data_IF_682105396518
#
_entry.id   IF_682105396518
#
_cell.length_a   1.000
_cell.length_b   1.000
_cell.length_c   1.000
_cell.angle_alpha   90.00
_cell.angle_beta   90.00
_cell.angle_gamma   90.00
#
_symmetry.space_group_name_H-M   'P 1'
#
loop_
_entity.id
_entity.type
_entity.pdbx_description
1 polymer ?
#
# COMPACT_ATOMS: atom_id res chain seq x y z
N UNK A 1 -3.68 11.46 12.39
CA UNK A 1 -3.35 10.04 12.12
C UNK A 1 -3.63 9.09 13.53
N UNK A 2 -3.92 9.13 14.50
CA UNK A 2 -4.25 8.45 16.03
C UNK A 2 -5.07 6.87 15.26
N UNK A 3 -6.21 7.47 14.65
CA UNK A 3 -6.92 6.12 14.26
C UNK A 3 -6.56 5.64 13.39
N UNK A 4 -7.49 4.42 12.77
CA UNK A 4 -7.06 3.44 11.71
C UNK A 4 -8.27 3.97 10.74
N UNK A 5 -9.37 4.71 11.08
CA UNK A 5 -10.35 5.19 10.16
C UNK A 5 -9.60 6.69 9.60
N UNK A 6 -9.11 7.40 10.48
CA UNK A 6 -8.09 8.54 10.01
C UNK A 6 -6.94 7.87 9.25
N UNK A 7 -6.59 7.48 8.97
CA UNK A 7 -5.70 6.49 8.33
C UNK A 7 -5.52 5.87 7.07
N UNK A 8 -6.52 5.78 7.02
CA UNK A 8 -7.56 5.21 5.59
C UNK A 8 -8.14 5.80 4.87
N UNK A 9 -8.69 6.87 5.69
CA UNK A 9 -9.17 8.23 4.73
C UNK A 9 -7.86 9.16 4.24
N UNK A 10 -6.41 9.41 4.80
CA UNK A 10 -5.40 9.95 4.72
C UNK A 10 -4.83 8.93 3.36
N UNK A 11 -4.61 7.55 3.43
CA UNK A 11 -4.39 6.94 2.34
C UNK A 11 -5.22 7.12 0.99
N UNK A 12 -6.80 7.22 0.93
CA UNK A 12 -7.55 6.85 0.03
C UNK A 12 -7.52 8.43 -0.55
N UNK A 13 -7.43 9.63 0.23
CA UNK A 13 -7.51 10.94 -0.35
C UNK A 13 -5.88 11.18 -1.05
N UNK A 14 -4.90 10.38 -0.45
CA UNK A 14 -3.57 10.67 -1.49
C UNK A 14 -3.08 9.88 -2.45
N UNK A 15 -4.57 9.05 -2.56
CA UNK A 15 -4.67 8.01 -3.69
C UNK A 15 -5.19 8.74 -4.35
N UNK A 16 -6.52 9.88 -4.50
CA UNK A 16 -7.03 10.48 -5.62
C UNK A 16 -8.66 9.83 -5.60
N UNK A 17 -8.70 9.03 -4.85
CA UNK A 17 -10.09 8.30 -5.08
C UNK A 17 -10.89 8.27 -3.97
N UNK A 18 -12.44 7.98 -4.04
CA UNK A 18 -13.70 8.37 -3.48
C UNK A 18 -13.61 7.24 -2.82
N UNK A 19 -14.45 7.54 -1.67
CA UNK A 19 -15.27 6.19 -0.82
C UNK A 19 -15.99 5.04 -1.72
N UNK A 20 -16.45 5.58 -2.80
CA UNK A 20 -17.66 4.81 -3.84
C UNK A 20 -16.55 3.94 -4.53
N UNK A 21 -15.40 4.38 -4.81
CA UNK A 21 -14.09 3.56 -5.91
C UNK A 21 -13.53 2.85 -5.09
N UNK A 22 -13.10 2.96 -3.63
CA UNK A 22 -12.49 2.03 -2.96
C UNK A 22 -13.41 0.94 -2.67
N UNK A 23 -14.95 1.02 -1.99
CA UNK A 23 -15.51 0.44 -2.29
C UNK A 23 -16.03 -0.50 -3.08
N UNK A 24 -16.18 -0.19 -4.14
CA UNK A 24 -16.16 -0.96 -5.75
C UNK A 24 -14.76 -2.02 -5.91
N UNK A 25 -13.34 -0.97 -5.63
CA UNK A 25 -12.36 -2.27 -5.85
C UNK A 25 -11.94 -3.10 -5.18
N UNK A 26 -12.38 -3.34 -3.34
CA UNK A 26 -11.71 -4.36 -2.42
C UNK A 26 -13.99 -4.96 -2.14
N UNK A 27 -14.84 -4.73 -2.96
CA UNK A 27 -16.07 -5.81 -2.99
C UNK A 27 -17.16 -4.97 -2.22
N UNK A 28 -17.11 -4.28 -1.25
CA UNK A 28 -17.51 -4.01 -0.51
C UNK A 28 -18.49 -2.38 -0.71
N UNK A 29 -20.06 -2.35 0.54
CA UNK A 29 -20.69 -1.22 0.15
C UNK A 29 -19.76 -0.06 0.25
N UNK A 30 -20.30 1.36 0.11
CA UNK A 30 -19.68 2.71 0.40
C UNK A 30 -19.99 2.82 1.63
N UNK A 31 -21.19 2.59 2.22
CA UNK A 31 -21.30 3.06 3.43
C UNK A 31 -20.38 2.13 4.50
N UNK A 32 -19.84 0.86 4.19
CA UNK A 32 -19.11 0.10 4.76
C UNK A 32 -17.80 0.92 4.90
N UNK A 33 -16.91 1.28 4.05
CA UNK A 33 -15.93 2.44 3.65
C UNK A 33 -16.10 3.54 4.61
N UNK A 34 -17.38 4.71 4.72
CA UNK A 34 -17.76 5.54 5.33
C UNK A 34 -17.59 4.99 6.77
N UNK A 35 -18.18 4.16 7.23
CA UNK A 35 -18.04 3.85 9.21
C UNK A 35 -17.23 2.96 9.81
N UNK A 36 -15.70 2.59 8.34
CA UNK A 36 -14.30 2.43 8.97
C UNK A 36 -13.94 4.13 9.19
N UNK A 37 -14.00 4.59 8.26
CA UNK A 37 -12.86 6.53 8.07
C UNK A 37 -14.11 6.69 9.60
N UNK A 38 -15.07 6.58 10.08
CA UNK A 38 -15.53 7.46 11.45
C UNK A 38 -15.25 6.78 12.40
N UNK A 39 -14.45 5.74 12.30
CA UNK A 39 -14.19 4.44 13.27
C UNK A 39 -15.50 3.92 13.95
N UNK A 40 -16.62 4.15 13.30
CA UNK A 40 -18.04 3.57 13.72
C UNK A 40 -17.68 1.45 13.72
N UNK A 41 -16.84 1.55 13.04
CA UNK A 41 -17.02 0.28 12.58
C UNK A 41 -15.31 -0.06 11.89
N UNK A 42 -14.63 -1.42 12.82
CA UNK A 42 -13.83 -1.62 12.22
C UNK A 42 -13.84 -3.28 11.22
N UNK A 43 -13.36 -2.97 10.14
CA UNK A 43 -12.76 -3.90 9.18
C UNK A 43 -12.75 -5.11 9.63
N UNK A 44 -12.99 -6.49 9.02
CA UNK A 44 -13.27 -7.35 9.10
C UNK A 44 -11.36 -8.23 8.54
N UNK A 45 -10.38 -8.76 9.17
CA UNK A 45 -9.16 -9.39 8.82
C UNK A 45 -8.85 -9.42 7.23
N UNK A 46 -10.35 -10.05 6.47
CA UNK A 46 -10.45 -10.26 5.29
C UNK A 46 -10.09 -9.08 4.30
N UNK A 47 -11.56 -8.01 4.27
CA UNK A 47 -11.38 -6.53 4.38
C UNK A 47 -9.94 -5.53 4.62
N UNK A 48 -9.60 -5.80 6.04
CA UNK A 48 -8.29 -5.35 6.31
C UNK A 48 -7.00 -5.19 5.76
N UNK A 49 -6.58 -7.09 5.52
CA UNK A 49 -6.14 -7.47 4.21
C UNK A 49 -6.31 -6.72 2.70
N UNK A 50 -7.40 -6.45 2.17
CA UNK A 50 -7.76 -6.09 0.99
C UNK A 50 -7.41 -4.64 0.95
N UNK A 51 -7.32 -3.93 2.10
CA UNK A 51 -7.27 -2.33 2.16
C UNK A 51 -5.68 -2.35 1.98
N UNK A 52 -5.09 -3.19 2.75
CA UNK A 52 -3.61 -3.60 2.77
C UNK A 52 -2.82 -3.60 1.87
N UNK A 53 -3.45 -4.65 0.65
CA UNK A 53 -2.92 -5.14 -0.55
C UNK A 53 -3.24 -3.60 -1.89
N UNK A 54 -4.15 -2.96 -1.44
CA UNK A 54 -4.31 -1.66 -2.39
C UNK A 54 -3.82 -1.12 -2.09
N UNK A 55 -3.39 -0.72 -1.19
CA UNK A 55 -2.53 0.89 -0.65
C UNK A 55 -0.98 0.15 -0.43
N UNK A 56 -0.48 -0.72 -0.44
CA UNK A 56 1.11 -0.89 -0.59
C UNK A 56 1.21 -0.79 0.88
N UNK A 57 0.41 -1.16 2.01
CA UNK A 57 1.14 -0.91 3.19
C UNK A 57 0.88 -2.10 4.24
N UNK A 58 1.79 -2.16 5.36
CA UNK A 58 1.06 -3.62 6.08
C UNK A 58 -0.31 -2.85 6.77
N UNK A 59 -0.70 -4.28 7.55
CA UNK A 59 -1.53 -4.34 8.67
C UNK A 59 -1.01 -3.47 9.89
N UNK A 60 0.31 -3.45 10.18
CA UNK A 60 0.68 -2.72 11.19
C UNK A 60 0.76 -1.16 10.88
N UNK A 61 0.84 -0.61 9.90
CA UNK A 61 0.86 0.29 9.42
C UNK A 61 -0.83 1.06 9.51
N UNK A 62 -1.57 0.34 9.28
CA UNK A 62 -3.14 0.56 9.41
C UNK A 62 -3.72 0.75 10.55
N UNK A 63 -3.55 -0.66 11.52
CA UNK A 63 -3.56 -0.88 12.93
C UNK A 63 -2.92 0.58 13.78
N UNK A 64 -1.85 0.59 13.84
CA UNK A 64 -0.99 1.07 15.16
C UNK A 64 0.00 2.62 14.30
N UNK A 65 -0.53 2.54 12.91
CA UNK A 65 0.10 3.94 12.40
C UNK A 65 2.02 3.55 12.42
N UNK A 66 2.43 2.58 12.62
CA UNK A 66 4.11 2.19 12.85
C UNK A 66 4.10 1.59 11.63
N UNK A 67 5.41 2.18 10.73
CA UNK A 67 5.76 1.77 9.46
C UNK A 67 6.86 0.67 9.83
N UNK A 68 7.06 -0.22 9.12
CA UNK A 68 8.64 -0.98 8.72
C UNK A 68 9.44 0.07 8.22
N UNK A 69 10.50 -0.45 8.00
CA UNK A 69 11.68 0.62 7.38
C UNK A 69 11.15 0.04 5.67
N UNK A 70 10.92 -0.84 5.25
CA UNK A 70 10.11 -1.74 4.36
C UNK A 70 9.17 -0.28 3.38
N UNK A 71 7.98 -0.09 4.26
CA UNK A 71 6.75 0.71 4.06
C UNK A 71 7.43 2.07 3.61
N UNK A 72 8.28 3.00 4.50
CA UNK A 72 9.14 3.97 4.45
C UNK A 72 9.78 3.97 3.23
N UNK A 73 10.40 3.28 2.35
CA UNK A 73 11.70 3.43 1.74
C UNK A 73 11.05 2.53 0.55
N UNK A 74 10.40 3.33 -0.44
CA UNK A 74 10.28 3.51 -1.95
C UNK A 74 9.42 1.93 -2.39
N UNK A 75 8.59 1.29 -1.33
CA UNK A 75 8.07 0.17 -2.13
C UNK A 75 6.85 0.54 -2.35
N UNK A 76 6.40 1.18 -2.32
CA UNK A 76 5.15 2.12 -3.07
C UNK A 76 5.68 2.15 -4.38
N UNK A 77 6.64 2.96 -4.71
CA UNK A 77 7.47 3.22 -5.93
C UNK A 77 7.71 2.08 -6.69
N UNK A 78 8.04 1.30 -5.97
CA UNK A 78 8.65 0.46 -6.72
C UNK A 78 7.37 -0.16 -7.26
N UNK A 79 6.18 -0.58 -6.19
CA UNK A 79 5.11 -1.47 -6.62
C UNK A 79 4.29 -0.69 -8.03
N UNK A 80 4.78 0.63 -8.30
CA UNK A 80 4.30 1.60 -9.23
C UNK A 80 4.48 1.45 -10.85
N UNK A 81 6.40 1.00 -10.21
CA UNK A 81 7.11 1.13 -11.24
C UNK A 81 7.05 -0.43 -11.65
N UNK A 82 6.67 -1.14 -11.15
CA UNK A 82 6.62 -2.80 -12.29
C UNK A 82 5.43 -3.20 -11.88
N UNK A 83 4.05 -2.29 -11.90
CA UNK A 83 2.90 -2.86 -12.21
C UNK A 83 2.72 -2.32 -13.65
N UNK A 84 1.68 -3.58 -14.00
CA UNK A 84 1.81 -3.78 -15.67
C UNK A 84 3.03 -4.12 -16.15
N UNK A 85 3.80 -4.23 -15.82
CA UNK A 85 5.11 -5.44 -16.34
C UNK A 85 5.13 -6.46 -16.31
N UNK A 86 5.84 -7.39 -17.33
CA UNK A 86 6.25 -9.13 -17.33
C UNK A 86 6.87 -9.01 -16.44
N UNK A 87 7.18 -10.26 -15.98
CA UNK A 87 7.70 -11.25 -15.35
C UNK A 87 9.30 -11.12 -15.35
N UNK A 88 9.40 -10.69 -17.16
CA UNK A 88 10.22 -10.57 -17.93
C UNK A 88 11.02 -9.47 -17.42
N UNK A 89 10.30 -8.99 -17.83
CA UNK A 89 10.95 -7.13 -17.57
C UNK A 89 11.42 -6.48 -15.89
N UNK A 90 10.62 -7.38 -15.08
CA UNK A 90 11.03 -7.54 -13.94
C UNK A 90 12.25 -7.75 -13.32
N UNK A 91 12.08 -9.29 -14.03
CA UNK A 91 13.39 -10.13 -13.71
C UNK A 91 14.92 -9.69 -13.84
N UNK A 92 14.79 -8.68 -15.48
CA UNK A 92 15.48 -8.10 -16.02
C UNK A 92 16.26 -6.83 -15.13
N UNK A 93 14.81 -6.25 -14.52
CA UNK A 93 15.60 -4.80 -13.78
C UNK A 93 16.42 -5.08 -12.95
N UNK A 94 15.79 -6.38 -11.97
CA UNK A 94 16.40 -6.81 -10.75
C UNK A 94 18.06 -7.28 -10.86
N UNK A 95 18.14 -7.36 -11.94
CA UNK A 95 19.38 -7.88 -12.85
C UNK A 95 20.47 -6.29 -13.07
N UNK A 96 19.99 -5.74 -13.23
CA UNK A 96 20.26 -4.14 -12.89
C UNK A 96 20.60 -3.07 -11.93
N UNK A 97 19.62 -3.74 -11.22
CA UNK A 97 19.83 -3.12 -9.82
C UNK A 97 21.01 -3.88 -9.20
N UNK A 98 20.74 -4.92 -8.73
CA UNK A 98 21.86 -6.29 -8.41
C UNK A 98 23.21 -5.61 -9.16
N UNK A 99 23.45 -5.62 -10.70
CA UNK A 99 24.68 -4.87 -10.93
C UNK A 99 25.11 -3.20 -10.59
N UNK A 100 24.41 -2.56 -10.44
CA UNK A 100 24.68 -1.35 -9.83
C UNK A 100 24.89 -1.35 -8.72
N UNK A 101 24.25 -2.05 -7.50
CA UNK A 101 24.65 -1.97 -6.11
C UNK A 101 26.24 -3.30 -6.05
N UNK A 102 26.01 -4.28 -6.96
CA UNK A 102 27.43 -4.47 -6.61
C UNK A 102 28.96 -3.65 -7.17
N UNK A 103 28.63 -2.92 -7.98
CA UNK A 103 29.46 -2.19 -8.57
C UNK A 103 29.62 -0.36 -7.34
N UNK A 104 28.92 -0.34 -6.69
CA UNK A 104 28.84 0.95 -5.64
C UNK A 104 29.46 0.48 -4.34
N UNK A 105 28.86 -1.32 -4.44
CA UNK A 105 30.06 -1.82 -2.84
C UNK A 105 31.06 -2.00 -3.44
N UNK A 106 31.73 -2.04 -4.65
CA UNK A 106 32.81 -2.25 -5.07
C UNK A 106 34.07 -1.29 -4.75
N UNK A 107 32.95 -0.02 -4.90
CA UNK A 107 33.59 1.10 -4.98
C UNK A 107 33.97 1.43 -3.81
N UNK A 108 33.63 0.87 -2.42
CA UNK A 108 33.80 1.01 -1.05
C UNK A 108 35.19 0.87 -0.81
#
# INVERSE_FOLDING_TARGET
>A
MGTLGERLRDLRSKSGITQAELAEKIFVSESYIALIELNKRNPSTEILGKLCDHFGVSTDYLLTGESSKDDILHVKEWRNLVSGRTDREITSALKLLRSFFESVDEAK
#
